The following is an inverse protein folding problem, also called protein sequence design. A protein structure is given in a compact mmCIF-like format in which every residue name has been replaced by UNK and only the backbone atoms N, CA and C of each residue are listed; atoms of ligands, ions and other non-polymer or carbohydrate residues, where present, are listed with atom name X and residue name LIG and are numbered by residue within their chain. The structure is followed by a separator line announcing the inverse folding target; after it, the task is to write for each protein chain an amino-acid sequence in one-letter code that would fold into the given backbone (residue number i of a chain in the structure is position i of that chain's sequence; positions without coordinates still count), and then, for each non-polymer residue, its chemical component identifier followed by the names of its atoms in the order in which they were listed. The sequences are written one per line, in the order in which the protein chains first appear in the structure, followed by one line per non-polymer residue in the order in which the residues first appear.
data_IF_625960140790
#
_entry.id   IF_625960140790
#
_cell.length_a   1.000
_cell.length_b   1.000
_cell.length_c   1.000
_cell.angle_alpha   90.00
_cell.angle_beta   90.00
_cell.angle_gamma   90.00
#
_symmetry.space_group_name_H-M   'P 1'
#
loop_
_entity.id
_entity.type
_entity.pdbx_description
1 polymer ?
#
# COMPACT_ATOMS: atom_id res chain seq x y z
N UNK A 1 -17.62 -25.52 33.08
CA UNK A 1 -16.97 -25.58 31.23
C UNK A 1 -15.83 -26.22 31.45
N UNK A 2 -15.68 -27.65 30.58
CA UNK A 2 -14.66 -28.41 30.44
C UNK A 2 -13.55 -27.46 29.86
N UNK A 3 -12.17 -28.01 30.40
CA UNK A 3 -11.15 -26.82 29.92
C UNK A 3 -10.49 -26.62 29.05
N UNK A 4 -10.64 -27.69 27.96
CA UNK A 4 -10.95 -27.53 26.62
C UNK A 4 -11.80 -26.92 25.64
N UNK A 5 -12.66 -26.44 26.26
CA UNK A 5 -14.11 -25.81 25.86
C UNK A 5 -13.22 -24.38 25.85
N UNK A 6 -12.56 -23.82 27.37
CA UNK A 6 -12.27 -22.61 27.15
C UNK A 6 -10.88 -22.29 26.26
N UNK A 7 -10.20 -23.25 26.38
CA UNK A 7 -8.56 -23.10 25.34
C UNK A 7 -9.44 -22.93 24.10
N UNK A 8 -9.84 -23.67 22.91
CA UNK A 8 -10.44 -23.91 21.71
C UNK A 8 -11.40 -21.88 21.79
N UNK A 9 -12.17 -21.72 23.08
CA UNK A 9 -12.29 -20.29 22.89
C UNK A 9 -11.51 -19.26 23.13
N UNK A 10 -10.50 -19.68 23.10
CA UNK A 10 -9.32 -18.59 23.57
C UNK A 10 -8.41 -18.29 22.02
N UNK A 11 -8.38 -19.57 22.01
CA UNK A 11 -7.66 -20.03 20.26
C UNK A 11 -8.82 -19.48 18.99
N UNK A 12 -10.39 -19.37 19.32
CA UNK A 12 -11.12 -18.83 18.45
C UNK A 12 -11.28 -17.44 18.02
N UNK A 13 -11.27 -16.77 19.60
CA UNK A 13 -10.92 -15.06 19.53
C UNK A 13 -9.43 -14.97 19.07
N UNK A 14 -8.13 -15.40 19.39
CA UNK A 14 -7.18 -15.20 18.79
C UNK A 14 -7.23 -15.01 17.26
N UNK A 15 -8.06 -15.74 16.65
CA UNK A 15 -7.71 -16.18 14.93
C UNK A 15 -9.03 -15.23 14.75
N UNK A 16 -10.16 -14.48 15.54
CA UNK A 16 -10.90 -13.58 14.55
C UNK A 16 -9.91 -12.16 14.90
N UNK A 17 -9.62 -12.17 15.85
CA UNK A 17 -8.62 -10.82 16.18
C UNK A 17 -7.41 -10.74 15.05
N UNK A 18 -6.92 -11.62 14.74
CA UNK A 18 -5.24 -11.78 13.93
C UNK A 18 -6.25 -11.47 12.59
N UNK A 19 -7.37 -12.02 12.04
CA UNK A 19 -7.71 -12.19 10.90
C UNK A 19 -8.30 -10.60 10.72
N UNK A 20 -9.65 -9.89 11.59
CA UNK A 20 -9.58 -8.75 11.64
C UNK A 20 -8.38 -7.88 11.19
N UNK A 21 -7.55 -8.11 12.21
CA UNK A 21 -6.59 -7.06 11.87
C UNK A 21 -5.73 -7.26 10.47
N UNK A 22 -5.35 -8.18 10.21
CA UNK A 22 -4.64 -8.56 8.71
C UNK A 22 -6.00 -7.84 7.58
N UNK A 23 -7.09 -8.06 7.93
CA UNK A 23 -8.44 -7.63 6.30
C UNK A 23 -8.36 -5.73 7.03
N UNK A 24 -7.84 -5.09 7.92
CA UNK A 24 -8.20 -3.64 8.17
C UNK A 24 -6.84 -2.91 7.97
N UNK A 25 -5.29 -3.93 7.93
CA UNK A 25 -4.19 -3.12 7.70
C UNK A 25 -4.02 -2.36 6.13
N UNK A 26 -4.69 -3.37 5.66
CA UNK A 26 -4.37 -2.48 4.04
C UNK A 26 -5.39 -1.51 3.99
N UNK A 27 -5.94 -1.28 4.85
CA UNK A 27 -7.20 -0.05 4.48
C UNK A 27 -6.68 1.01 5.49
N UNK A 28 -6.03 0.85 6.12
CA UNK A 28 -5.23 2.28 7.48
C UNK A 28 -4.34 2.06 6.91
N UNK A 29 -3.19 1.68 5.54
CA UNK A 29 -2.10 1.87 5.05
C UNK A 29 -2.74 3.02 3.58
N UNK A 30 -3.97 2.69 3.46
CA UNK A 30 -4.24 2.89 1.87
C UNK A 30 -5.22 4.50 2.52
N UNK A 31 -5.86 4.65 3.66
CA UNK A 31 -5.95 6.10 4.09
C UNK A 31 -5.15 6.71 4.13
N UNK A 32 -3.89 6.15 4.73
CA UNK A 32 -2.65 7.17 4.93
C UNK A 32 -2.27 7.80 3.67
N UNK A 33 -2.00 7.07 2.90
CA UNK A 33 -0.93 7.51 1.10
C UNK A 33 -2.37 8.79 0.65
N UNK A 34 -3.59 8.20 0.85
CA UNK A 34 -4.77 9.04 0.39
C UNK A 34 -4.70 10.89 1.23
N UNK A 35 -4.01 11.10 2.63
CA UNK A 35 -4.20 11.99 3.16
C UNK A 35 -2.81 12.56 2.23
N UNK A 36 -2.01 11.76 2.01
CA UNK A 36 -0.73 12.42 1.52
C UNK A 36 -0.34 13.01 -0.11
N UNK A 37 -1.32 12.23 -0.74
CA UNK A 37 -2.02 12.73 -2.52
C UNK A 37 -2.81 13.84 -1.93
N UNK A 38 -3.89 14.15 -1.17
CA UNK A 38 -4.34 15.46 -1.04
C UNK A 38 -3.20 16.75 -0.65
N UNK A 39 -2.51 16.37 0.19
CA UNK A 39 -1.10 17.19 0.68
C UNK A 39 -0.56 17.94 -0.63
N UNK A 40 -0.08 16.60 -1.34
CA UNK A 40 0.67 16.35 -2.31
C UNK A 40 -0.15 17.89 -3.46
N UNK A 41 -1.06 17.24 -3.71
CA UNK A 41 -2.13 17.95 -4.47
C UNK A 41 -2.20 19.37 -4.23
N UNK A 42 -2.48 19.59 -2.99
CA UNK A 42 -2.20 21.14 -2.06
C UNK A 42 -0.97 21.96 -2.49
N UNK A 43 0.26 21.09 -2.16
CA UNK A 43 1.26 21.76 -2.49
C UNK A 43 2.06 22.15 -4.23
N UNK A 44 0.93 21.52 -4.95
CA UNK A 44 1.38 21.19 -6.10
C UNK A 44 1.43 22.75 -6.82
N UNK A 45 1.00 23.89 -6.28
CA UNK A 45 1.68 24.91 -6.80
C UNK A 45 3.16 25.45 -6.50
N UNK A 46 3.41 24.71 -5.93
CA UNK A 46 4.96 25.26 -5.57
C UNK A 46 5.59 24.27 -6.24
N UNK A 47 5.72 23.06 -6.32
CA UNK A 47 6.48 21.96 -5.92
C UNK A 47 6.46 21.62 -7.89
N UNK A 48 7.09 21.02 -8.65
CA UNK A 48 7.20 19.93 -9.13
C UNK A 48 6.81 18.60 -9.51
N UNK A 49 6.57 18.05 -10.85
CA UNK A 49 5.95 16.67 -10.89
C UNK A 49 7.10 15.76 -10.16
N UNK A 50 8.31 16.05 -10.41
CA UNK A 50 9.19 15.12 -9.85
C UNK A 50 9.62 15.12 -8.56
N UNK A 51 9.12 16.83 -7.96
CA UNK A 51 9.25 16.47 -6.08
C UNK A 51 8.17 15.83 -5.67
N UNK A 52 6.80 15.98 -6.21
CA UNK A 52 5.53 15.41 -5.95
C UNK A 52 6.05 13.51 -6.26
N UNK A 53 6.45 13.34 -6.86
CA UNK A 53 6.69 11.71 -7.43
C UNK A 53 7.46 11.29 -6.52
N UNK A 54 8.32 11.79 -6.21
CA UNK A 54 9.60 11.38 -4.99
C UNK A 54 8.83 11.29 -3.55
N UNK A 55 8.32 12.19 -3.12
CA UNK A 55 7.85 12.24 -1.67
C UNK A 55 6.50 11.05 -1.41
N UNK A 56 5.80 11.05 -2.69
CA UNK A 56 4.94 10.21 -2.97
C UNK A 56 5.20 8.39 -2.98
N UNK A 57 6.60 8.27 -3.56
CA UNK A 57 7.63 6.87 -3.55
C UNK A 57 8.00 6.93 -2.07
N UNK A 58 8.10 7.93 -1.41
CA UNK A 58 8.73 7.49 0.15
C UNK A 58 7.98 7.18 0.78
N UNK A 59 6.88 7.55 0.79
CA UNK A 59 5.61 7.36 1.74
C UNK A 59 5.18 6.11 1.10
N UNK A 60 5.40 5.85 0.17
CA UNK A 60 4.59 4.50 -0.48
C UNK A 60 5.58 3.20 0.37
N UNK A 61 6.63 3.51 0.12
CA UNK A 61 7.79 2.70 0.82
C UNK A 61 7.15 2.95 2.55
N UNK A 62 7.15 3.25 2.60
CA UNK A 62 6.93 3.59 4.58
C UNK A 62 5.70 3.18 4.98
N UNK A 63 4.49 3.42 4.09
CA UNK A 63 3.34 2.39 4.06
C UNK A 63 3.28 1.07 4.05
N UNK A 64 4.33 0.48 3.28
CA UNK A 64 4.33 -0.81 2.61
C UNK A 64 3.43 -1.41 1.74
N UNK A 65 2.99 -0.06 0.80
CA UNK A 65 2.22 0.23 -0.51
C UNK A 65 3.21 -1.20 -1.38
N UNK A 66 2.46 -1.95 -2.45
CA UNK A 66 2.42 -3.04 -3.32
C UNK A 66 2.95 -2.55 -4.71
N UNK A 67 3.48 -1.09 -5.04
CA UNK A 67 3.81 -0.52 -6.24
C UNK A 67 4.64 -1.19 -7.24
N UNK A 68 5.26 -1.54 -6.72
CA UNK A 68 6.97 -1.98 -7.37
C UNK A 68 7.19 -3.54 -7.27
N UNK A 69 7.38 -4.32 -8.56
CA UNK A 69 7.40 -6.06 -8.42
C UNK A 69 6.70 -6.35 -7.14
N UNK A 70 7.60 -7.67 -6.51
CA UNK A 70 6.80 -8.51 -5.26
C UNK A 70 6.72 -7.76 -4.22
N UNK A 71 7.17 -6.65 -4.16
CA UNK A 71 7.82 -5.71 -2.52
C UNK A 71 6.68 -5.97 -1.89
N UNK A 72 6.68 -6.25 -0.39
CA UNK A 72 5.22 -6.42 0.34
C UNK A 72 4.30 -7.32 0.23
N UNK A 73 4.50 -8.21 -0.36
CA UNK A 73 3.38 -9.68 -0.72
C UNK A 73 4.09 -10.92 -0.02
N UNK A 74 3.18 -11.66 0.24
CA UNK A 74 3.98 -13.24 0.34
C UNK A 74 4.27 -13.59 -0.70
N UNK A 75 5.56 -14.34 -1.12
CA UNK A 75 6.42 -14.39 -2.46
C UNK A 75 5.91 -16.12 -1.95
N UNK A 76 5.51 -17.15 -2.92
CA UNK A 76 6.33 -18.45 -3.06
C UNK A 76 7.78 -18.89 -3.57
N UNK A 77 8.31 -19.49 -2.85
CA UNK A 77 9.69 -20.52 -3.19
C UNK A 77 8.97 -21.12 -4.30
N UNK A 78 10.42 -21.40 -4.88
CA UNK A 78 10.39 -22.70 -5.57
C UNK A 78 9.60 -23.92 -4.84
N UNK A 79 9.90 -23.85 -3.85
CA UNK A 79 10.00 -25.13 -2.60
C UNK A 79 8.51 -24.91 -2.44
N UNK A 80 7.18 -24.06 -2.56
CA UNK A 80 6.43 -23.39 -2.41
C UNK A 80 5.65 -22.79 -1.11
N UNK A 81 6.79 -22.36 -0.29
CA UNK A 81 6.71 -21.95 1.34
C UNK A 81 6.62 -20.21 0.66
N UNK A 82 5.65 -20.05 1.89
CA UNK A 82 5.58 -18.32 1.34
C UNK A 82 6.57 -17.53 2.30
N UNK A 83 7.21 -16.81 1.64
CA UNK A 83 8.01 -15.36 2.55
C UNK A 83 7.47 -14.54 1.75
N UNK A 84 7.22 -13.58 3.42
CA UNK A 84 6.89 -12.27 2.99
C UNK A 84 8.19 -11.37 2.78
N UNK A 85 8.63 -11.04 1.57
CA UNK A 85 9.07 -10.39 0.77
C UNK A 85 9.17 -8.39 1.07
N UNK A 86 9.93 -8.26 2.20
CA UNK A 86 10.25 -6.49 2.29
C UNK A 86 11.39 -6.36 1.97
N UNK A 87 11.73 -4.63 1.17
CA UNK A 87 13.30 -4.63 0.72
C UNK A 87 14.10 -4.27 1.79
N UNK A 88 14.96 -5.23 2.25
CA UNK A 88 15.57 -5.25 3.46
C UNK A 88 16.77 -3.99 3.32
N UNK A 89 17.67 -4.39 2.03
CA UNK A 89 18.35 -3.92 1.65
C UNK A 89 18.64 -1.93 0.88
N UNK A 90 19.44 -1.32 0.97
CA UNK A 90 19.18 0.06 0.62
C UNK A 90 19.15 -0.01 -1.05
N UNK A 91 19.69 -1.11 -1.38
CA UNK A 91 19.63 -1.40 -2.93
C UNK A 91 18.13 -1.67 -3.64
N UNK A 92 17.91 -2.58 -2.71
CA UNK A 92 16.33 -2.81 -2.75
C UNK A 92 15.37 -1.84 -2.30
N UNK A 93 15.12 -1.21 -1.70
CA UNK A 93 14.61 0.07 -1.31
C UNK A 93 14.92 1.12 -2.39
N UNK A 94 15.69 1.52 -3.09
CA UNK A 94 15.82 2.17 -3.65
C UNK A 94 15.56 1.42 -5.13
N UNK A 95 15.51 0.39 -5.50
CA UNK A 95 14.83 -0.17 -6.76
C UNK A 95 13.21 0.37 -6.35
N UNK A 96 12.79 -0.06 -5.12
CA UNK A 96 11.43 -0.15 -5.09
C UNK A 96 10.71 1.52 -5.30
N UNK A 97 11.89 2.50 -5.03
CA UNK A 97 11.53 3.84 -5.00
C UNK A 97 11.41 4.37 -5.94
N UNK A 98 12.84 4.37 -6.81
CA UNK A 98 12.51 4.56 -7.92
C UNK A 98 11.27 4.17 -9.42
N UNK A 99 11.25 2.94 -8.85
CA UNK A 99 9.92 2.38 -9.64
C UNK A 99 8.37 3.15 -9.63
N UNK A 100 8.71 3.49 -7.46
CA UNK A 100 7.27 4.09 -7.65
C UNK A 100 7.35 5.92 -8.05
N UNK A 101 8.56 6.67 -8.37
CA UNK A 101 8.97 7.72 -8.49
C UNK A 101 8.20 7.44 -9.68
N UNK A 102 9.04 6.63 -10.93
CA UNK A 102 8.20 6.51 -12.07
C UNK A 102 6.83 5.89 -12.38
N UNK A 103 6.32 5.36 -11.67
CA UNK A 103 4.43 5.08 -11.53
C UNK A 103 3.67 6.38 -11.22
N UNK A 104 4.42 7.23 -10.12
CA UNK A 104 3.77 8.47 -10.16
C UNK A 104 3.98 9.22 -11.47
N UNK A 105 4.63 9.45 -11.84
CA UNK A 105 5.53 10.71 -12.66
C UNK A 105 4.19 10.28 -13.79
N UNK A 106 4.12 8.90 -14.40
CA UNK A 106 2.84 8.33 -15.60
C UNK A 106 1.76 8.95 -14.69
N UNK A 107 1.48 8.79 -13.66
CA UNK A 107 0.31 8.64 -13.09
C UNK A 107 -0.62 10.35 -12.52
N UNK A 108 0.27 11.56 -12.32
CA UNK A 108 0.87 12.51 -11.92
C UNK A 108 0.08 13.20 -13.69
N UNK A 109 -1.27 13.95 -13.40
CA UNK A 109 -1.69 14.45 -15.05
C UNK A 109 -2.29 15.99 -14.44
N UNK A 110 -1.64 16.92 -14.74
CA UNK A 110 -1.49 18.76 -14.69
C UNK A 110 -2.48 18.99 -15.97
N UNK A 111 -3.44 19.34 -15.81
CA UNK A 111 -4.24 20.75 -17.09
C UNK A 111 -3.77 21.96 -16.58
N UNK A 112 -2.77 22.86 -17.54
CA UNK A 112 -1.90 23.52 -17.29
C UNK A 112 -3.27 24.82 -17.49
N UNK A 113 -3.45 25.84 -15.82
CA UNK A 113 -4.27 26.43 -15.89
C UNK A 113 -5.51 25.71 -15.40
N UNK A 114 -5.45 24.60 -14.58
CA UNK A 114 -7.21 24.16 -14.66
C UNK A 114 -6.87 23.27 -13.02
N UNK A 115 -6.54 22.27 -13.44
CA UNK A 115 -6.03 21.30 -12.48
C UNK A 115 -5.00 20.09 -12.72
N UNK A 116 -4.57 19.58 -11.46
CA UNK A 116 -3.58 18.79 -11.11
C UNK A 116 -4.29 17.56 -10.57
N UNK A 117 -4.19 16.19 -11.15
CA UNK A 117 -4.79 14.47 -10.58
C UNK A 117 -3.48 14.37 -10.48
N UNK A 118 -3.58 13.53 -9.12
CA UNK A 118 -2.93 12.28 -8.89
C UNK A 118 -3.17 11.11 -8.91
N UNK A 119 -3.03 10.05 -9.76
CA UNK A 119 -4.28 8.64 -9.83
C UNK A 119 -2.86 7.40 -8.84
N UNK A 120 -4.12 6.61 -7.93
CA UNK A 120 -2.94 5.38 -7.23
C UNK A 120 -4.21 4.04 -7.58
N UNK A 121 -3.31 2.99 -8.09
CA UNK A 121 -4.24 1.86 -8.36
C UNK A 121 -3.23 0.69 -8.03
N UNK A 122 -3.87 -0.06 -7.28
CA UNK A 122 -2.42 -1.21 -6.72
C UNK A 122 -4.03 -2.47 -6.08
N UNK A 123 -3.47 -3.53 -5.84
CA UNK A 123 -3.62 -5.24 -5.44
C UNK A 123 -2.93 -5.28 -3.90
N UNK A 124 -3.84 -5.58 -3.16
CA UNK A 124 -3.14 -6.57 -1.91
C UNK A 124 -3.59 -7.76 -2.16
N UNK A 125 -3.03 -8.94 -1.27
CA UNK A 125 -3.36 -10.41 -1.28
C UNK A 125 -2.97 -10.85 -0.03
N UNK A 126 -3.61 -10.78 0.99
CA UNK A 126 -3.68 -11.29 2.31
C UNK A 126 -3.98 -12.78 2.21
N UNK A 127 -2.89 -13.57 3.43
CA UNK A 127 -3.09 -14.83 2.90
C UNK A 127 -2.97 -14.92 4.82
N UNK A 128 -4.07 -15.59 4.85
CA UNK A 128 -4.42 -15.92 6.14
C UNK A 128 -3.86 -17.37 6.61
N UNK A 129 -4.15 -17.63 8.24
CA UNK A 129 -3.04 -18.84 8.50
C UNK A 129 -3.75 -20.51 7.50
N UNK A 130 -2.59 -21.18 7.64
CA UNK A 130 -3.06 -22.80 7.02
C UNK A 130 -3.02 -22.59 5.62
N UNK A 131 -2.93 -21.54 4.70
CA UNK A 131 -2.58 -21.23 3.51
C UNK A 131 -3.83 -21.50 2.66
N UNK A 132 -5.30 -21.70 3.59
CA UNK A 132 -6.38 -22.35 3.16
C UNK A 132 -7.39 -20.63 2.47
N UNK A 133 -7.08 -19.33 2.68
CA UNK A 133 -7.70 -18.58 2.29
C UNK A 133 -6.64 -17.96 1.79
N UNK A 134 -7.14 -16.63 0.29
CA UNK A 134 -6.76 -15.67 0.07
C UNK A 134 -7.36 -14.59 -0.10
N UNK A 135 -7.79 -13.61 0.63
CA UNK A 135 -8.22 -12.44 0.28
C UNK A 135 -7.21 -11.50 -0.53
N UNK A 136 -8.12 -10.97 -1.88
CA UNK A 136 -7.29 -10.00 -2.78
C UNK A 136 -8.84 -8.30 -2.64
N UNK A 137 -7.37 -7.73 -2.27
CA UNK A 137 -8.28 -5.87 -2.10
C UNK A 137 -8.03 -5.61 -3.09
N UNK A 138 -8.70 -4.62 -3.64
CA UNK A 138 -8.26 -3.76 -5.09
C UNK A 138 -8.33 -2.08 -4.29
N UNK A 139 -7.51 -1.21 -4.40
CA UNK A 139 -7.37 -0.04 -3.73
C UNK A 139 -6.91 1.03 -5.06
N UNK A 140 -7.88 1.44 -5.34
CA UNK A 140 -8.20 3.00 -6.32
C UNK A 140 -8.30 4.12 -6.31
N UNK A 141 -7.54 5.30 -6.51
CA UNK A 141 -7.78 6.68 -5.64
C UNK A 141 -7.26 7.52 -7.13
N UNK A 142 -7.88 8.81 -6.96
CA UNK A 142 -8.00 9.71 -7.88
C UNK A 142 -8.01 10.60 -6.71
N UNK A 143 -6.81 12.03 -6.29
CA UNK A 143 -7.18 12.81 -5.97
C UNK A 143 -7.00 14.29 -7.11
N UNK A 144 -7.92 15.40 -6.94
CA UNK A 144 -7.79 16.24 -7.80
C UNK A 144 -7.95 17.33 -7.47
N UNK A 145 -7.16 18.37 -7.59
CA UNK A 145 -7.21 20.04 -6.86
C UNK A 145 -7.33 21.10 -8.32
N UNK A 146 -8.44 22.01 -7.99
CA UNK A 146 -8.11 23.04 -9.42
C UNK A 146 -7.18 23.92 -8.98
N UNK A 147 -6.42 24.36 -9.56
CA UNK A 147 -5.12 25.26 -9.66
C UNK A 147 -5.90 26.98 -9.97
N UNK A 148 -6.88 27.02 -9.22
CA UNK A 148 -7.80 28.29 -9.01
C UNK A 148 -6.55 29.34 -8.80
N UNK A 149 -6.54 30.42 -9.53
CA UNK A 149 -5.91 31.72 -9.26
C UNK A 149 -6.22 32.32 -8.48
#
# INVERSE_FOLDING_TARGET
MPPIIKILIVVLVALLLYSAFMTAMPHIRFSRIKGKMEEAVGAAMADSDEVLARELAEVCLEQKVPLVGDFFYKVRDDQGKLFYYQPETDQEKKQYKDGAFAYFLENIKRTPGQEISISIDYQVETYFPFGVYVLKQRFAHTETSTLSR
#
